data_IF_539938461834
#
_entry.id   IF_539938461834
#
_cell.length_a   1.000
_cell.length_b   1.000
_cell.length_c   1.000
_cell.angle_alpha   90.00
_cell.angle_beta   90.00
_cell.angle_gamma   90.00
#
_symmetry.space_group_name_H-M   'P 1'
#
loop_
_entity.id
_entity.type
_entity.pdbx_description
1 polymer ?
#
# COMPACT_ATOMS: atom_id res chain seq x y z
N UNK A 1 -9.47 -8.57 -14.75
CA UNK A 1 -8.13 -8.78 -15.49
C UNK A 1 -8.34 -7.02 -15.54
N UNK A 2 -6.89 -6.00 -15.94
CA UNK A 2 -7.16 -4.87 -15.91
C UNK A 2 -7.59 -4.29 -17.65
N UNK A 3 -7.82 -3.13 -17.65
CA UNK A 3 -7.98 -2.59 -18.45
C UNK A 3 -7.23 -2.36 -20.25
N UNK A 4 -6.83 -2.73 -20.59
CA UNK A 4 -5.82 -2.73 -22.07
C UNK A 4 -4.79 -1.63 -22.03
N UNK A 5 -5.48 -0.22 -21.84
CA UNK A 5 -4.57 1.27 -21.72
C UNK A 5 -3.93 1.53 -20.30
N UNK A 6 -4.48 1.04 -18.98
CA UNK A 6 -4.10 0.70 -18.05
C UNK A 6 -2.91 -0.20 -17.86
N UNK A 7 -2.65 -1.52 -18.48
CA UNK A 7 -1.77 -2.28 -18.80
C UNK A 7 -0.80 -1.99 -19.30
N UNK A 8 -0.74 -1.20 -21.10
CA UNK A 8 -0.08 -0.39 -21.58
C UNK A 8 0.60 0.65 -21.51
N UNK A 9 0.10 1.51 -20.57
CA UNK A 9 0.81 2.52 -19.74
C UNK A 9 1.14 1.92 -18.12
N UNK A 10 0.76 1.39 -17.46
CA UNK A 10 2.04 0.67 -16.57
C UNK A 10 3.71 -0.03 -17.50
N UNK A 11 3.42 -1.08 -18.65
CA UNK A 11 4.05 -1.53 -18.87
C UNK A 11 5.25 -0.12 -19.83
N UNK A 12 4.80 0.85 -20.64
CA UNK A 12 5.79 1.59 -20.96
C UNK A 12 5.64 3.00 -19.89
N UNK A 13 5.56 2.44 -18.71
CA UNK A 13 6.48 3.68 -17.87
C UNK A 13 7.74 2.93 -17.31
N UNK A 14 8.66 3.69 -18.31
CA UNK A 14 10.46 3.75 -17.87
C UNK A 14 10.79 3.58 -16.71
N UNK A 15 10.15 4.05 -15.48
CA UNK A 15 10.57 3.96 -14.52
C UNK A 15 10.80 2.78 -13.77
N UNK A 16 10.15 1.98 -14.40
CA UNK A 16 10.29 0.24 -13.74
C UNK A 16 11.35 0.05 -14.29
N UNK A 17 11.87 -1.03 -14.24
CA UNK A 17 12.61 -1.77 -14.47
C UNK A 17 11.51 -3.17 -14.96
N UNK A 18 11.84 -3.77 -15.89
CA UNK A 18 10.87 -5.05 -16.42
C UNK A 18 10.44 -6.13 -15.53
N UNK A 19 11.79 -6.33 -14.05
CA UNK A 19 11.91 -6.90 -12.97
C UNK A 19 10.77 -6.66 -11.70
N UNK A 20 10.58 -5.28 -11.58
CA UNK A 20 9.64 -4.49 -10.83
C UNK A 20 8.04 -4.59 -11.48
N UNK A 21 8.17 -4.42 -12.57
CA UNK A 21 6.81 -4.50 -13.30
C UNK A 21 6.19 -6.36 -13.01
N UNK A 22 7.13 -7.13 -13.14
CA UNK A 22 7.08 -8.53 -13.13
C UNK A 22 6.63 -9.07 -11.84
N UNK A 23 7.53 -8.37 -11.19
CA UNK A 23 6.84 -8.66 -9.21
C UNK A 23 6.12 -8.09 -8.63
N UNK A 24 5.41 -6.73 -9.23
CA UNK A 24 4.18 -6.07 -8.72
C UNK A 24 2.79 -7.22 -9.47
N UNK A 25 2.63 -7.64 -10.79
CA UNK A 25 2.11 -8.34 -11.28
C UNK A 25 1.91 -9.84 -10.68
N UNK A 26 3.05 -10.18 -10.35
CA UNK A 26 3.26 -11.69 -9.19
C UNK A 26 2.48 -11.52 -8.11
N UNK A 27 2.68 -10.18 -7.37
CA UNK A 27 1.88 -10.23 -6.31
C UNK A 27 0.93 -9.89 -5.81
N UNK A 28 0.34 -9.26 -7.52
CA UNK A 28 -0.92 -9.03 -7.44
C UNK A 28 -2.09 -10.33 -7.89
N UNK A 29 -1.40 -11.35 -8.10
CA UNK A 29 -1.77 -12.74 -9.12
C UNK A 29 -1.98 -13.11 -7.98
N UNK A 30 -1.09 -13.42 -6.94
CA UNK A 30 -1.07 -14.84 -5.62
C UNK A 30 -2.67 -13.82 -4.83
N UNK A 31 -2.86 -12.61 -5.11
CA UNK A 31 -4.03 -12.11 -4.27
C UNK A 31 -5.41 -12.23 -5.20
N UNK A 32 -4.92 -13.66 -6.10
CA UNK A 32 -6.46 -13.90 -6.83
C UNK A 32 -8.09 -13.61 -6.69
N UNK A 33 -8.21 -13.89 -5.45
CA UNK A 33 -9.78 -13.50 -4.76
C UNK A 33 -10.09 -11.96 -4.38
N UNK A 34 -8.64 -11.01 -4.62
CA UNK A 34 -8.81 -9.99 -3.78
C UNK A 34 -9.75 -8.67 -5.39
N UNK A 35 -10.08 -8.01 -5.10
CA UNK A 35 -11.09 -7.93 -6.00
C UNK A 35 -10.42 -6.13 -6.36
N UNK A 36 -10.50 -5.41 -7.41
CA UNK A 36 -9.86 -3.60 -7.50
C UNK A 36 -8.21 -3.89 -7.94
N UNK A 37 -7.73 -5.16 -7.62
CA UNK A 37 -6.70 -4.76 -8.22
C UNK A 37 -5.44 -3.76 -8.92
N UNK A 38 -6.52 -3.83 -10.60
CA UNK A 38 -6.48 -2.76 -11.55
C UNK A 38 -6.21 -1.45 -10.74
N UNK A 39 -6.46 -1.08 -9.51
CA UNK A 39 -6.74 0.30 -8.73
C UNK A 39 -5.00 -0.09 -8.50
N UNK A 40 -4.49 -1.02 -7.83
CA UNK A 40 -2.97 -0.89 -7.52
C UNK A 40 -2.23 -0.43 -9.00
N UNK A 41 -2.77 -1.41 -10.27
CA UNK A 41 -1.86 -1.18 -11.13
C UNK A 41 -2.00 0.72 -11.95
N UNK A 42 -3.15 0.93 -11.66
CA UNK A 42 -3.41 2.20 -11.87
C UNK A 42 -2.53 3.27 -11.28
N UNK A 43 -2.39 2.97 -10.09
CA UNK A 43 -1.55 3.98 -8.85
C UNK A 43 0.02 3.86 -9.41
N UNK A 44 0.56 2.57 -10.24
CA UNK A 44 1.69 2.27 -10.42
C UNK A 44 2.11 3.25 -11.60
N UNK A 45 1.06 3.35 -12.52
CA UNK A 45 1.22 3.98 -13.60
C UNK A 45 1.45 5.12 -13.76
N UNK A 46 1.42 5.92 -12.36
CA UNK A 46 1.69 7.54 -12.63
C UNK A 46 3.12 7.87 -11.37
N UNK A 47 3.67 6.54 -11.21
CA UNK A 47 4.80 6.79 -10.53
C UNK A 47 6.25 7.23 -11.27
N UNK A 48 6.74 8.20 -10.68
CA UNK A 48 7.37 9.30 -11.43
C UNK A 48 9.28 9.23 -11.05
N UNK A 49 9.65 8.30 -9.88
CA UNK A 49 10.99 8.38 -9.08
C UNK A 49 10.86 6.68 -9.01
N UNK A 50 12.20 6.35 -9.06
CA UNK A 50 12.76 5.45 -9.26
C UNK A 50 12.96 4.26 -7.51
N UNK A 51 12.67 4.86 -6.71
CA UNK A 51 13.10 4.83 -5.31
C UNK A 51 11.09 4.99 -4.59
N UNK A 52 10.36 5.44 -5.66
CA UNK A 52 8.76 5.06 -5.82
C UNK A 52 8.73 3.83 -6.57
N UNK A 53 8.97 3.71 -7.42
CA UNK A 53 9.24 2.43 -8.29
C UNK A 53 9.50 1.26 -7.40
N UNK A 54 10.83 1.23 -6.71
CA UNK A 54 11.38 0.37 -5.37
C UNK A 54 10.27 -0.37 -4.62
N UNK A 55 9.59 0.96 -4.30
CA UNK A 55 8.45 1.26 -3.11
C UNK A 55 6.94 0.05 -3.22
N UNK A 56 6.60 0.25 -4.69
CA UNK A 56 5.57 0.20 -5.34
C UNK A 56 5.83 -1.31 -5.44
N UNK A 57 6.95 -1.87 -5.52
CA UNK A 57 7.31 -3.40 -6.09
C UNK A 57 7.28 -3.98 -4.59
N UNK A 58 7.75 -3.95 -3.47
CA UNK A 58 8.07 -3.60 -2.14
C UNK A 58 6.57 -3.92 -1.43
N UNK A 59 5.76 -3.36 -1.78
CA UNK A 59 4.71 -3.11 -1.26
C UNK A 59 3.15 -3.68 -1.71
N UNK A 60 3.64 -3.83 -3.06
CA UNK A 60 3.19 -5.11 -3.33
C UNK A 60 3.46 -6.78 -2.64
N UNK A 61 4.63 -6.82 -3.01
CA UNK A 61 5.29 -8.13 -2.05
C UNK A 61 4.30 -8.53 -0.54
N UNK A 62 4.51 -7.24 -0.07
CA UNK A 62 3.73 -7.02 1.23
C UNK A 62 2.74 -7.11 1.44
N UNK A 63 1.60 -6.40 0.42
CA UNK A 63 0.30 -7.05 0.44
C UNK A 63 0.08 -8.38 0.74
N UNK A 64 0.76 -9.22 -0.60
CA UNK A 64 0.57 -10.44 -1.40
C UNK A 64 0.73 -11.25 -0.16
N UNK A 65 1.65 -11.06 0.75
CA UNK A 65 2.01 -11.78 2.42
C UNK A 65 1.25 -11.65 3.20
N UNK A 66 0.74 -10.44 3.70
CA UNK A 66 -0.53 -10.05 4.40
C UNK A 66 -1.14 -10.60 4.41
N UNK A 67 -1.77 -10.86 3.11
CA UNK A 67 -2.87 -11.45 2.52
C UNK A 67 -2.82 -12.90 2.55
N UNK A 68 -1.89 -13.37 2.81
CA UNK A 68 -1.24 -14.89 2.91
C UNK A 68 -1.49 -15.35 4.41
N UNK A 69 -0.32 -14.72 5.32
CA UNK A 69 -0.43 -15.02 6.22
C UNK A 69 -0.78 -14.42 7.75
N UNK A 70 -1.65 -13.28 7.03
CA UNK A 70 -2.46 -12.42 8.58
C UNK A 70 -3.51 -12.38 8.25
N UNK A 71 -3.89 -11.56 7.17
CA UNK A 71 -5.68 -11.45 7.21
C UNK A 71 -5.91 -11.02 5.59
N UNK A 72 -6.75 -11.91 4.88
CA UNK A 72 -7.00 -11.75 3.85
C UNK A 72 -7.45 -10.57 3.13
N UNK A 73 -7.06 -10.07 2.28
CA UNK A 73 -7.49 -8.33 1.49
C UNK A 73 -8.73 -8.65 0.34
N UNK A 74 -9.69 -8.35 0.88
CA UNK A 74 -10.81 -8.05 0.17
C UNK A 74 -10.87 -7.43 -1.13
N UNK A 75 -10.44 -6.35 -1.05
CA UNK A 75 -10.74 -5.65 -2.31
C UNK A 75 -9.54 -4.32 -2.21
N UNK A 76 -8.67 -4.12 -3.30
CA UNK A 76 -8.12 -2.73 -3.37
C UNK A 76 -8.47 -1.76 -3.65
N UNK A 77 -8.80 -0.49 -2.95
CA UNK A 77 -9.61 0.59 -3.05
C UNK A 77 -8.69 2.07 -2.94
N UNK A 78 -9.43 2.81 -3.57
CA UNK A 78 -8.66 4.18 -3.78
C UNK A 78 -8.87 5.09 -2.76
N UNK A 79 -8.06 5.56 -1.98
CA UNK A 79 -7.31 6.44 -1.14
C UNK A 79 -7.21 7.73 -1.39
N UNK A 80 -7.45 8.83 -1.66
CA UNK A 80 -7.02 10.34 -3.00
C UNK A 80 -6.23 9.60 -3.60
N UNK A 81 -4.84 10.00 -4.04
CA UNK A 81 -4.09 9.56 -5.12
C UNK A 81 -3.33 8.43 -4.90
N UNK A 82 -3.54 7.62 -3.29
CA UNK A 82 -3.21 6.16 -3.51
C UNK A 82 -4.02 4.80 -3.28
N UNK A 83 -3.81 3.87 -3.25
CA UNK A 83 -4.38 2.58 -2.84
C UNK A 83 -4.13 1.85 -1.76
N UNK A 84 -4.76 1.39 -1.19
CA UNK A 84 -5.00 0.49 -0.10
C UNK A 84 -5.60 -0.71 -0.49
N UNK A 85 -5.19 -1.84 0.88
CA UNK A 85 -6.05 -2.94 0.86
C UNK A 85 -7.06 -2.72 1.93
N UNK A 86 -8.57 -3.10 1.62
CA UNK A 86 -9.51 -3.33 2.73
C UNK A 86 -9.65 -5.06 2.73
N UNK A 87 -9.65 -5.01 4.37
CA UNK A 87 -9.62 -6.70 4.69
C UNK A 87 -11.13 -6.66 4.61
N UNK A 88 -12.36 -8.23 4.36
CA UNK A 88 -13.79 -8.56 5.05
C UNK A 88 -14.42 -7.71 6.27
N UNK A 89 -13.48 -7.35 6.98
CA UNK A 89 -13.59 -7.13 8.32
C UNK A 89 -13.73 -5.46 8.37
N UNK A 90 -13.23 -5.00 7.06
CA UNK A 90 -13.46 -3.12 7.06
C UNK A 90 -12.21 -2.99 7.38
N UNK A 91 -10.97 -3.27 7.57
CA UNK A 91 -9.81 -2.91 7.72
C UNK A 91 -9.29 -2.30 6.59
N UNK A 92 -8.65 -0.71 6.72
CA UNK A 92 -8.21 -0.22 5.35
C UNK A 92 -6.65 -0.41 6.15
N UNK A 93 -5.27 -0.98 5.38
CA UNK A 93 -4.35 -1.58 5.14
C UNK A 93 -4.05 -0.81 4.64
N UNK A 94 -2.60 -0.43 4.89
CA UNK A 94 -1.43 0.17 3.91
C UNK A 94 -0.05 -0.34 4.53
N UNK A 95 0.30 -1.05 3.82
CA UNK A 95 1.89 -1.64 3.72
C UNK A 95 3.10 -0.43 3.18
N UNK A 96 3.87 -0.07 4.16
CA UNK A 96 4.65 0.79 3.82
C UNK A 96 6.35 -0.06 4.21
N UNK A 97 7.10 0.18 2.83
CA UNK A 97 8.15 -1.09 3.01
C UNK A 97 9.43 0.29 3.00
N UNK A 98 9.23 0.83 4.15
CA UNK A 98 10.22 1.94 4.61
C UNK A 98 10.77 1.19 6.02
N UNK A 99 12.55 1.24 6.29
CA UNK A 99 12.97 0.58 7.02
C UNK A 99 13.00 1.73 8.26
N UNK A 100 13.15 3.08 8.42
CA UNK A 100 12.46 3.88 9.49
C UNK A 100 11.39 4.49 8.85
N UNK A 101 10.71 4.79 9.64
CA UNK A 101 9.32 6.00 9.56
C UNK A 101 9.66 6.96 10.75
N UNK A 102 10.28 8.48 9.91
CA UNK A 102 10.54 9.66 10.76
C UNK A 102 9.42 10.34 10.44
N UNK A 103 8.57 11.55 11.34
CA UNK A 103 7.60 12.16 11.17
C UNK A 103 8.30 13.76 10.77
N UNK A 104 8.21 13.74 9.58
CA UNK A 104 8.40 14.76 8.75
C UNK A 104 6.96 15.64 8.26
N UNK A 105 7.43 17.16 8.24
CA UNK A 105 6.24 17.55 7.53
C UNK A 105 5.55 16.85 5.93
N UNK A 106 6.61 16.42 5.58
CA UNK A 106 5.96 15.61 4.14
C UNK A 106 5.11 14.59 4.83
N UNK A 107 6.04 13.79 5.39
CA UNK A 107 4.91 12.18 6.00
C UNK A 107 3.22 12.64 6.95
N UNK A 108 3.73 13.70 7.54
CA UNK A 108 2.41 14.41 8.39
C UNK A 108 1.47 14.83 7.58
N UNK A 109 1.46 15.46 6.25
CA UNK A 109 0.81 15.84 4.99
C UNK A 109 -0.07 14.96 4.54
N UNK A 110 1.16 13.74 4.25
CA UNK A 110 0.70 12.15 3.38
C UNK A 110 -0.64 11.65 4.37
N UNK A 111 0.18 11.47 5.67
CA UNK A 111 -1.41 10.93 6.75
C UNK A 111 -1.73 11.46 7.01
N UNK A 112 -2.16 12.87 7.28
CA UNK A 112 -3.27 13.52 6.80
C UNK A 112 -4.80 13.48 6.20
N UNK A 113 -4.17 13.85 4.55
CA UNK A 113 -4.94 13.56 3.42
C UNK A 113 -5.41 12.11 3.70
N UNK A 114 -4.80 10.89 3.27
CA UNK A 114 -4.88 9.42 4.03
C UNK A 114 -5.81 9.25 4.80
N UNK A 115 -6.19 9.95 5.96
CA UNK A 115 -6.78 10.30 7.33
C UNK A 115 -7.97 10.62 6.96
N UNK A 116 -8.09 11.78 6.29
CA UNK A 116 -9.12 12.33 5.70
C UNK A 116 -10.04 11.88 4.60
N UNK A 117 -9.39 10.93 3.88
CA UNK A 117 -9.69 10.55 2.11
C UNK A 117 -10.51 9.08 3.17
N UNK A 118 -9.78 8.59 4.24
CA UNK A 118 -10.61 7.54 4.80
C UNK A 118 -11.60 7.44 5.56
N UNK A 119 -11.91 8.70 6.45
CA UNK A 119 -12.97 9.08 7.13
C UNK A 119 -14.00 9.38 6.23
N UNK A 120 -14.48 9.55 5.15
CA UNK A 120 -15.35 9.74 3.93
C UNK A 120 -16.16 8.69 3.33
N UNK A 121 -14.86 7.28 3.92
CA UNK A 121 -15.48 6.17 3.12
C UNK A 121 -16.33 4.86 4.37
N UNK A 122 -17.74 4.65 3.73
CA UNK A 122 -17.85 3.79 4.06
C UNK A 122 -17.51 2.45 4.69
N UNK A 123 -18.32 1.68 5.68
CA UNK A 123 -17.46 0.58 6.22
C UNK A 123 -15.73 0.13 6.27
N UNK A 124 -15.36 1.35 7.08
CA UNK A 124 -14.06 1.13 7.61
C UNK A 124 -14.20 1.08 9.16
N UNK A 125 -13.34 -0.20 9.61
CA UNK A 125 -13.85 -0.18 10.89
C UNK A 125 -12.27 0.14 11.87
N UNK A 126 -11.11 -0.15 11.00
CA UNK A 126 -9.67 0.48 11.91
C UNK A 126 -8.48 0.78 10.69
N UNK A 127 -7.90 1.49 10.88
CA UNK A 127 -6.87 1.89 9.82
C UNK A 127 -5.15 1.44 9.90
N UNK A 128 -4.79 0.65 9.48
CA UNK A 128 -3.86 0.04 9.60
C UNK A 128 -2.60 0.47 9.09
N UNK A 129 -1.57 0.64 9.72
CA UNK A 129 0.13 1.27 8.83
C UNK A 129 1.11 0.16 8.94
N UNK A 130 1.44 -1.00 8.35
CA UNK A 130 2.11 -2.22 8.20
C UNK A 130 3.09 -1.32 7.62
N UNK A 131 4.47 -1.08 8.66
CA UNK A 131 5.79 -0.63 8.42
C UNK A 131 7.03 -2.05 8.09
N UNK A 132 7.45 -1.99 7.26
CA UNK A 132 8.49 -2.91 7.15
C UNK A 132 9.78 -2.81 8.16
N UNK A 133 10.73 -2.30 8.07
CA UNK A 133 10.92 -1.64 9.84
C UNK A 133 10.43 -0.93 10.85
N UNK A 134 10.89 0.00 11.44
CA UNK A 134 10.50 0.49 12.62
C UNK A 134 10.02 1.85 12.21
N UNK A 135 9.18 2.89 13.42
CA UNK A 135 9.02 4.20 13.09
C UNK A 135 9.33 4.93 14.66
N UNK A 136 10.01 6.09 14.45
CA UNK A 136 9.98 6.81 15.70
C UNK A 136 9.42 7.10 16.55
N UNK A 137 9.85 7.05 17.66
CA UNK A 137 8.59 7.17 18.82
C UNK A 137 7.77 8.55 18.40
N UNK A 138 8.45 9.62 18.01
CA UNK A 138 7.69 11.11 17.36
C UNK A 138 6.77 10.25 16.43
N UNK A 139 6.57 9.36 15.09
CA UNK A 139 5.73 8.95 14.05
C UNK A 139 5.26 8.19 14.75
N UNK A 140 5.26 7.00 15.94
CA UNK A 140 3.89 6.00 17.09
C UNK A 140 3.14 7.26 17.15
N UNK A 141 3.40 8.22 17.98
CA UNK A 141 2.36 8.93 19.10
C UNK A 141 1.70 9.53 17.87
N UNK A 142 2.28 10.06 16.75
CA UNK A 142 1.20 11.31 15.96
C UNK A 142 0.62 10.37 15.08
N UNK A 143 0.52 9.29 14.50
CA UNK A 143 0.07 7.77 14.23
C UNK A 143 -1.17 7.61 15.49
N UNK A 144 -0.75 7.38 16.56
CA UNK A 144 -2.08 6.91 16.89
C UNK A 144 -2.75 8.03 17.76
N UNK A 145 -2.75 9.36 17.62
CA UNK A 145 -3.77 11.01 18.03
C UNK A 145 -4.00 10.89 16.50
N UNK A 146 -3.64 10.57 15.29
CA UNK A 146 -4.30 10.48 14.28
C UNK A 146 -5.36 8.92 14.16
N UNK A 147 -5.59 8.07 15.31
CA UNK A 147 -6.29 6.98 15.27
C UNK A 147 -5.83 5.48 13.79
N UNK A 148 -4.10 6.05 14.06
CA UNK A 148 -3.90 4.75 13.07
C UNK A 148 -3.09 3.54 14.20
N UNK A 149 -3.20 2.53 13.91
CA UNK A 149 -2.58 0.98 14.65
C UNK A 149 -1.23 1.07 13.08
N UNK A 150 -0.05 1.10 14.14
CA UNK A 150 1.29 0.69 13.70
C UNK A 150 1.72 -0.39 14.09
N UNK A 151 2.26 -1.16 12.98
CA UNK A 151 2.71 -2.63 13.22
C UNK A 151 3.77 -2.24 12.44
N UNK A 152 5.43 -2.28 12.92
CA UNK A 152 6.48 -2.51 12.85
C UNK A 152 7.19 -3.52 12.36
N UNK A 153 8.27 -3.64 11.89
CA UNK A 153 8.93 -5.15 11.61
C UNK A 153 7.85 -6.46 10.48
N UNK A 154 7.53 -5.67 9.90
CA UNK A 154 5.85 -6.00 9.10
C UNK A 154 7.06 -6.91 8.11
N UNK A 155 7.91 -6.58 7.38
CA UNK A 155 8.98 -7.72 6.13
C UNK A 155 8.95 -8.99 7.04
N UNK A 156 9.16 -9.03 7.80
CA UNK A 156 9.07 -10.72 8.51
C UNK A 156 7.86 -11.57 7.88
N UNK A 157 6.75 -10.85 7.32
CA UNK A 157 5.76 -11.80 6.97
C UNK A 157 6.41 -12.22 5.45
N UNK A 158 6.89 -11.50 4.22
CA UNK A 158 7.70 -12.05 3.12
C UNK A 158 8.70 -13.55 3.46
N UNK A 159 9.28 -13.97 4.50
CA UNK A 159 10.02 -15.15 4.99
C UNK A 159 9.24 -16.16 5.63
#
# INVERSE_FOLDING_TARGET
GVNENVADLFIANGVYTPREQTLIVLSLEKMSKTAGRAEYIKLATVTNDIDMAFFRQRQAEMYAAYNAKVQPVSSFVAVGSTSAGMTQNGNIVFTVPLDHLLWTKGIAGVIRTATQNVAMMKGVNERHLLISGTASDQARQELAKMGWKVQENSDAMLF
#
